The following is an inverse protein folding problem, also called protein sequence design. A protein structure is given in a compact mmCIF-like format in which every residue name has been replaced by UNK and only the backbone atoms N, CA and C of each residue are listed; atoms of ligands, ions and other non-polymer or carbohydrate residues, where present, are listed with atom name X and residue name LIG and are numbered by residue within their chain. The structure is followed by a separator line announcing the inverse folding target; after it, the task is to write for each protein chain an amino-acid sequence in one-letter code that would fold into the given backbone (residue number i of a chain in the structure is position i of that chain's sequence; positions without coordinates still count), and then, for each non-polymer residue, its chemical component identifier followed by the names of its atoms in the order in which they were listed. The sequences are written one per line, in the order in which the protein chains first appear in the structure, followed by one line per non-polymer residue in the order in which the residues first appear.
data_IF_678256532807
#
_entry.id   IF_678256532807
#
_cell.length_a   1.000
_cell.length_b   1.000
_cell.length_c   1.000
_cell.angle_alpha   90.00
_cell.angle_beta   90.00
_cell.angle_gamma   90.00
#
_symmetry.space_group_name_H-M   'P 1'
#
loop_
_entity.id
_entity.type
_entity.pdbx_description
1 polymer ?
#
# COMPACT_ATOMS: atom_id res chain seq x y z
N UNK A 1 5.67 24.06 0.75
CA UNK A 1 5.88 22.35 0.26
C UNK A 1 5.31 21.28 1.15
N UNK A 2 3.89 20.56 1.06
CA UNK A 2 3.23 19.60 1.57
C UNK A 2 3.99 18.32 1.29
N UNK A 3 4.97 17.77 2.41
CA UNK A 3 5.66 16.60 3.25
C UNK A 3 4.95 15.21 2.50
N UNK A 4 4.83 14.53 1.80
CA UNK A 4 3.84 13.21 2.08
C UNK A 4 4.90 12.12 2.62
N UNK A 5 4.53 11.02 2.11
CA UNK A 5 4.83 9.61 2.65
C UNK A 5 6.24 9.23 1.64
N UNK A 6 6.07 9.89 0.18
CA UNK A 6 7.18 9.35 -0.28
C UNK A 6 8.51 10.11 -0.27
N UNK A 7 8.26 11.76 0.31
CA UNK A 7 9.27 12.65 0.63
C UNK A 7 9.77 11.90 1.44
N UNK A 8 9.17 11.34 2.53
CA UNK A 8 9.94 10.77 3.66
C UNK A 8 10.90 9.65 3.46
N UNK A 9 10.47 8.66 2.56
CA UNK A 9 11.00 7.22 2.06
C UNK A 9 12.68 8.37 1.34
N UNK A 10 12.52 9.08 0.75
CA UNK A 10 13.49 9.62 -0.28
C UNK A 10 14.74 10.44 0.36
N UNK A 11 14.04 10.88 1.59
CA UNK A 11 14.91 11.34 2.57
C UNK A 11 15.33 10.49 3.62
N UNK A 12 14.81 9.14 4.07
CA UNK A 12 15.39 7.93 4.53
C UNK A 12 15.99 7.18 4.06
N UNK A 13 15.64 7.24 2.25
CA UNK A 13 16.86 6.56 1.12
C UNK A 13 18.46 7.29 1.13
N UNK A 14 18.23 8.71 0.82
CA UNK A 14 19.26 9.78 1.04
C UNK A 14 20.01 9.42 2.40
N UNK A 15 19.60 9.03 3.70
CA UNK A 15 20.15 9.23 5.14
C UNK A 15 21.10 7.95 5.14
N UNK A 16 20.35 6.79 4.82
CA UNK A 16 21.06 5.34 4.49
C UNK A 16 22.07 5.24 3.39
N UNK A 17 21.86 6.29 2.58
CA UNK A 17 23.14 6.37 1.49
C UNK A 17 24.14 7.23 2.05
N UNK A 18 23.96 7.77 2.77
CA UNK A 18 24.73 8.96 3.61
C UNK A 18 25.85 8.07 4.61
N UNK A 19 25.34 6.77 4.83
CA UNK A 19 25.76 5.99 5.89
C UNK A 19 25.35 6.20 7.56
N UNK A 20 24.37 7.54 7.59
CA UNK A 20 23.61 7.49 8.96
C UNK A 20 22.98 6.58 9.28
N UNK A 21 23.10 6.15 11.01
CA UNK A 21 22.58 5.29 11.46
C UNK A 21 20.62 5.57 11.51
N UNK A 22 20.03 4.14 11.73
CA UNK A 22 18.42 4.60 12.37
C UNK A 22 18.18 5.55 13.07
N UNK A 23 18.83 5.92 13.92
CA UNK A 23 18.66 6.74 15.14
C UNK A 23 18.75 7.93 14.65
N UNK A 24 19.89 8.31 14.40
CA UNK A 24 20.47 9.61 13.87
C UNK A 24 19.49 10.14 12.58
N UNK A 25 18.94 9.06 11.92
CA UNK A 25 17.61 9.21 10.57
C UNK A 25 17.17 9.65 11.10
N UNK A 26 15.90 9.14 12.46
CA UNK A 26 14.83 9.22 13.04
C UNK A 26 15.22 10.52 13.66
N UNK A 27 16.29 10.84 14.35
CA UNK A 27 16.59 12.42 15.25
C UNK A 27 16.29 13.44 14.20
N UNK A 28 17.15 13.49 13.39
CA UNK A 28 16.78 14.48 12.21
C UNK A 28 15.58 14.75 11.66
N UNK A 29 14.69 13.56 11.03
CA UNK A 29 13.58 13.77 10.72
C UNK A 29 12.49 14.35 11.83
N UNK A 30 12.74 13.70 13.01
CA UNK A 30 12.27 14.59 14.08
C UNK A 30 12.04 15.87 14.64
N UNK A 31 13.46 16.03 14.44
CA UNK A 31 14.03 17.87 14.78
C UNK A 31 13.31 18.31 13.64
N UNK A 32 13.69 17.78 12.30
CA UNK A 32 13.37 18.77 11.18
C UNK A 32 11.72 19.01 10.87
N UNK A 33 11.04 17.85 10.89
CA UNK A 33 9.24 18.06 10.76
C UNK A 33 8.26 17.17 11.98
N UNK A 34 8.91 17.24 13.07
CA UNK A 34 7.91 16.90 14.47
C UNK A 34 6.91 16.59 14.27
N UNK A 35 5.84 16.67 14.38
CA UNK A 35 4.30 16.05 14.12
C UNK A 35 4.55 15.23 13.10
N UNK A 36 4.84 15.46 11.90
CA UNK A 36 4.82 15.46 10.74
C UNK A 36 6.03 14.11 11.00
N UNK A 37 6.70 14.13 10.86
CA UNK A 37 8.02 13.10 11.11
C UNK A 37 7.62 11.36 11.10
N UNK A 38 7.79 10.62 9.75
CA UNK A 38 7.82 9.53 10.28
C UNK A 38 8.15 8.46 11.76
N UNK A 39 7.03 8.02 11.96
CA UNK A 39 7.89 7.03 13.41
C UNK A 39 8.92 6.24 13.14
N UNK A 40 9.47 5.91 14.51
CA UNK A 40 11.15 5.67 14.25
C UNK A 40 10.89 4.15 13.70
N UNK A 41 9.62 3.35 14.08
CA UNK A 41 9.45 1.90 13.52
C UNK A 41 8.90 1.86 11.71
N UNK A 42 8.91 3.31 10.91
CA UNK A 42 8.50 3.13 9.49
C UNK A 42 10.33 3.35 9.20
N UNK A 43 10.92 4.13 9.78
CA UNK A 43 12.68 4.58 9.58
C UNK A 43 12.89 3.44 9.94
N UNK A 44 13.23 2.48 10.88
CA UNK A 44 13.71 1.20 10.80
C UNK A 44 13.09 -0.24 9.93
N UNK A 45 11.91 0.09 9.66
CA UNK A 45 11.37 -0.76 8.12
C UNK A 45 12.07 -0.88 6.89
N UNK A 46 11.92 0.98 6.52
CA UNK A 46 12.65 1.36 5.60
C UNK A 46 14.35 1.02 5.41
N UNK A 47 15.00 1.40 6.65
CA UNK A 47 16.42 0.61 6.14
C UNK A 47 16.67 -0.84 5.99
N UNK A 48 15.90 -1.59 6.86
CA UNK A 48 16.09 -3.11 6.43
C UNK A 48 15.60 -3.27 5.05
N UNK A 49 14.53 -2.88 4.37
CA UNK A 49 14.49 -2.84 3.25
C UNK A 49 15.29 -2.25 2.50
N UNK A 50 16.54 -1.87 2.65
CA UNK A 50 17.23 -0.89 1.68
C UNK A 50 18.41 -2.25 2.17
N UNK A 51 18.69 -2.61 3.17
CA UNK A 51 19.53 -2.90 3.75
C UNK A 51 19.64 -5.14 2.59
N UNK A 52 18.19 -5.09 2.53
CA UNK A 52 17.75 -6.16 1.41
C UNK A 52 17.88 -5.81 0.10
N UNK A 53 18.15 -4.80 -0.33
CA UNK A 53 18.41 -4.35 -1.40
C UNK A 53 17.53 -3.87 -2.34
N UNK A 54 16.17 -3.15 -1.78
CA UNK A 54 15.73 -2.74 -2.32
C UNK A 54 16.09 -0.98 -2.70
N UNK A 55 15.88 -0.70 -4.27
CA UNK A 55 16.29 0.50 -4.91
C UNK A 55 15.29 1.59 -5.16
N UNK A 56 13.50 0.86 -4.45
CA UNK A 56 12.67 1.86 -4.88
C UNK A 56 12.12 2.65 -3.59
N UNK A 57 11.73 3.73 -4.25
CA UNK A 57 11.05 4.35 -3.06
C UNK A 57 9.36 4.52 -3.27
N UNK A 58 8.99 4.24 -4.54
CA UNK A 58 7.67 3.81 -4.59
C UNK A 58 7.23 2.63 -3.54
N UNK A 59 5.84 2.70 -3.55
CA UNK A 59 4.93 1.70 -2.97
C UNK A 59 4.72 0.60 -4.07
N UNK A 60 5.02 -0.73 -3.65
CA UNK A 60 5.17 -1.72 -4.64
C UNK A 60 3.60 -2.07 -4.96
N UNK A 61 3.24 -2.10 -5.82
CA UNK A 61 1.66 -2.75 -6.31
C UNK A 61 1.10 -3.32 -5.09
N UNK A 62 -0.11 -3.21 -4.72
CA UNK A 62 -0.46 -3.77 -3.21
C UNK A 62 -1.32 -4.61 -4.24
N UNK A 63 -1.40 -6.13 -4.08
CA UNK A 63 -2.36 -6.99 -4.38
C UNK A 63 -3.51 -6.78 -3.71
N UNK A 64 -4.34 -6.01 -3.85
CA UNK A 64 -5.29 -6.01 -2.88
C UNK A 64 -6.07 -7.85 -2.48
N UNK A 65 -7.35 -7.77 -2.06
CA UNK A 65 -7.87 -8.63 -2.22
C UNK A 65 -8.35 -9.45 -3.47
N UNK A 66 -7.91 -10.68 -3.62
CA UNK A 66 -8.16 -11.08 -5.28
C UNK A 66 -9.55 -11.38 -5.16
N UNK A 67 -9.94 -10.89 -6.76
CA UNK A 67 -11.70 -10.82 -7.26
C UNK A 67 -11.06 -12.62 -7.61
N UNK A 68 -11.38 -13.30 -6.71
CA UNK A 68 -11.66 -14.78 -7.21
C UNK A 68 -12.73 -14.74 -8.02
N UNK A 69 -14.02 -13.50 -7.20
CA UNK A 69 -15.40 -14.20 -7.31
C UNK A 69 -15.69 -13.14 -8.56
N UNK A 70 -15.02 -12.49 -9.27
CA UNK A 70 -15.28 -11.50 -10.14
C UNK A 70 -14.65 -11.90 -12.04
N UNK A 71 -15.31 -13.08 -12.27
CA UNK A 71 -14.67 -13.38 -13.29
C UNK A 71 -16.14 -13.28 -14.69
N UNK A 72 -15.35 -12.98 -15.34
CA UNK A 72 -16.19 -12.59 -16.39
C UNK A 72 -18.14 -13.59 -16.72
N UNK A 73 -16.96 -14.82 -17.05
CA UNK A 73 -18.23 -15.97 -16.49
C UNK A 73 -19.40 -15.91 -15.49
N UNK A 74 -19.23 -15.05 -14.37
CA UNK A 74 -19.77 -14.87 -13.29
C UNK A 74 -20.85 -13.94 -13.02
N UNK A 75 -20.17 -13.12 -14.05
CA UNK A 75 -21.15 -11.86 -14.12
C UNK A 75 -21.87 -12.06 -15.24
N UNK A 76 -21.75 -12.76 -16.43
CA UNK A 76 -22.24 -12.66 -17.66
C UNK A 76 -23.63 -13.68 -16.74
N UNK A 77 -23.02 -15.12 -15.94
CA UNK A 77 -24.44 -15.59 -15.71
C UNK A 77 -25.19 -15.12 -14.49
N UNK A 78 -24.80 -14.07 -13.92
CA UNK A 78 -25.72 -12.86 -12.99
C UNK A 78 -26.30 -11.97 -13.75
N UNK A 79 -25.78 -11.99 -14.74
CA UNK A 79 -26.60 -10.59 -15.84
C UNK A 79 -27.67 -11.61 -16.73
N UNK A 80 -27.59 -13.63 -16.83
CA UNK A 80 -28.52 -13.76 -17.48
C UNK A 80 -29.55 -14.00 -17.00
N UNK A 81 -29.57 -14.14 -15.22
CA UNK A 81 -30.65 -14.50 -14.68
C UNK A 81 -31.03 -13.54 -13.98
N UNK A 82 -30.95 -12.30 -13.92
CA UNK A 82 -31.90 -10.79 -14.33
C UNK A 82 -32.86 -10.50 -15.35
N UNK A 83 -32.07 -11.26 -16.67
CA UNK A 83 -32.46 -10.26 -17.91
C UNK A 83 -33.71 -11.53 -17.79
N UNK A 84 -33.86 -13.03 -17.53
CA UNK A 84 -34.83 -14.09 -17.26
C UNK A 84 -36.09 -13.32 -16.14
N UNK A 85 -35.54 -12.80 -15.19
CA UNK A 85 -36.24 -12.82 -14.01
C UNK A 85 -35.37 -11.36 -13.43
N UNK A 86 -36.46 -9.93 -13.44
CA UNK A 86 -36.08 -8.98 -13.16
C UNK A 86 -36.56 -9.17 -11.12
N UNK A 87 -37.27 -9.82 -10.90
CA UNK A 87 -37.66 -9.64 -9.40
C UNK A 87 -36.84 -10.46 -8.41
N UNK A 88 -35.48 -11.09 -9.36
CA UNK A 88 -34.61 -12.09 -8.88
C UNK A 88 -33.96 -11.28 -7.67
N UNK A 89 -33.83 -12.20 -6.72
CA UNK A 89 -33.40 -11.60 -5.09
C UNK A 89 -31.76 -11.94 -5.24
N UNK A 90 -30.95 -11.31 -4.61
CA UNK A 90 -29.46 -11.46 -4.25
C UNK A 90 -28.98 -13.02 -3.48
N UNK A 91 -30.33 -13.71 -2.78
CA UNK A 91 -30.06 -14.83 -1.85
C UNK A 91 -30.39 -15.84 -3.03
N UNK A 92 -31.41 -15.75 -4.43
CA UNK A 92 -31.48 -16.31 -5.47
C UNK A 92 -30.25 -17.29 -6.32
N UNK A 93 -30.04 -15.74 -6.61
CA UNK A 93 -28.46 -15.28 -7.23
C UNK A 93 -27.13 -16.04 -6.28
N UNK A 94 -27.09 -16.06 -5.45
CA UNK A 94 -25.84 -16.40 -4.69
C UNK A 94 -25.78 -18.02 -4.36
N UNK A 95 -27.37 -18.86 -4.54
CA UNK A 95 -27.27 -20.21 -4.56
C UNK A 95 -27.37 -20.67 -5.41
N UNK A 96 -27.13 -19.72 -6.51
CA UNK A 96 -27.74 -20.23 -8.09
C UNK A 96 -25.95 -20.86 -8.67
#
# INVERSE_FOLDING_TARGET
MELNREHFRAIIFHNFRRGLSRQECFDELNSLYSDKAPSYSTVKNWYNEFNRGRCSIQDESRAGRPKSVVVPEKINAVRELIKQDRHVTYREIEAS
#
